data_IF_988224453583
#
_entry.id   IF_988224453583
#
_cell.length_a   1.000
_cell.length_b   1.000
_cell.length_c   1.000
_cell.angle_alpha   90.00
_cell.angle_beta   90.00
_cell.angle_gamma   90.00
#
_symmetry.space_group_name_H-M   'P 1'
#
loop_
_entity.id
_entity.type
_entity.pdbx_description
1 polymer ?
#
# COMPACT_ATOMS: atom_id res chain seq x y z
N UNK A 1 -5.69 -74.16 -25.68
CA UNK A 1 -5.51 -73.53 -27.10
C UNK A 1 -6.95 -73.17 -27.01
N UNK A 2 -7.14 -71.60 -27.62
CA UNK A 2 -8.30 -70.64 -27.98
C UNK A 2 -9.15 -70.21 -26.50
N UNK A 3 -8.34 -69.20 -25.85
CA UNK A 3 -8.43 -67.96 -26.42
C UNK A 3 -9.76 -67.04 -26.75
N UNK A 4 -10.47 -65.86 -26.33
CA UNK A 4 -10.76 -64.72 -26.62
C UNK A 4 -12.14 -64.27 -25.99
N UNK A 5 -12.67 -63.78 -24.90
CA UNK A 5 -14.11 -63.17 -24.63
C UNK A 5 -13.58 -61.37 -25.27
N UNK A 6 -14.83 -60.76 -26.10
CA UNK A 6 -14.68 -59.81 -26.48
C UNK A 6 -14.82 -58.62 -25.75
N UNK A 7 -13.49 -57.93 -25.77
CA UNK A 7 -13.40 -56.30 -25.57
C UNK A 7 -15.03 -55.85 -25.95
N UNK A 8 -15.41 -55.57 -24.46
CA UNK A 8 -16.97 -54.66 -24.68
C UNK A 8 -16.19 -52.50 -24.94
N UNK A 9 -15.75 -52.47 -25.72
CA UNK A 9 -15.43 -50.47 -26.00
C UNK A 9 -16.25 -49.94 -25.23
N UNK A 10 -15.52 -49.21 -24.27
CA UNK A 10 -16.05 -47.80 -23.91
C UNK A 10 -15.94 -46.55 -24.73
N UNK A 11 -16.52 -46.64 -25.39
CA UNK A 11 -16.55 -45.26 -26.24
C UNK A 11 -17.05 -44.23 -24.73
N UNK A 12 -15.98 -43.58 -24.54
CA UNK A 12 -15.55 -42.27 -23.28
C UNK A 12 -16.02 -41.43 -24.41
N UNK A 13 -17.19 -40.03 -24.19
CA UNK A 13 -17.94 -39.20 -24.77
C UNK A 13 -16.47 -38.22 -23.58
N UNK A 14 -15.53 -37.68 -24.72
CA UNK A 14 -14.63 -36.96 -23.96
C UNK A 14 -15.49 -35.53 -24.03
N UNK A 15 -16.23 -34.98 -23.48
CA UNK A 15 -16.67 -33.61 -23.32
C UNK A 15 -15.30 -32.45 -23.04
N UNK A 16 -15.18 -32.10 -24.16
CA UNK A 16 -14.13 -30.83 -24.01
C UNK A 16 -15.00 -29.78 -23.65
N UNK A 17 -14.27 -29.62 -21.90
CA UNK A 17 -14.42 -28.10 -21.37
C UNK A 17 -14.12 -27.18 -21.59
N UNK A 18 -14.99 -26.25 -22.46
CA UNK A 18 -14.58 -25.03 -22.75
C UNK A 18 -14.17 -23.93 -21.76
N UNK A 19 -13.33 -23.52 -21.02
CA UNK A 19 -12.88 -22.91 -20.44
C UNK A 19 -12.64 -21.62 -20.48
N UNK A 20 -14.27 -20.91 -20.23
CA UNK A 20 -14.33 -20.10 -20.60
C UNK A 20 -12.94 -18.92 -19.73
N UNK A 21 -12.17 -18.18 -19.97
CA UNK A 21 -11.19 -17.53 -19.08
C UNK A 21 -12.56 -16.30 -19.07
N UNK A 22 -12.53 -16.02 -17.24
CA UNK A 22 -13.20 -15.21 -17.16
C UNK A 22 -12.05 -13.36 -17.53
N UNK A 23 -12.56 -12.48 -17.51
CA UNK A 23 -11.96 -11.33 -17.62
C UNK A 23 -11.35 -10.99 -16.59
N UNK A 24 -9.82 -10.93 -16.51
CA UNK A 24 -9.33 -10.25 -14.90
C UNK A 24 -9.87 -8.91 -14.51
N UNK A 25 -10.93 -9.07 -13.31
CA UNK A 25 -10.87 -7.71 -13.06
C UNK A 25 -9.90 -7.29 -12.59
N UNK A 26 -9.32 -5.95 -12.33
CA UNK A 26 -8.45 -5.51 -11.41
C UNK A 26 -9.34 -5.43 -10.10
N UNK A 27 -8.93 -6.51 -9.49
CA UNK A 27 -9.22 -6.49 -7.75
C UNK A 27 -8.17 -5.70 -7.47
N UNK A 28 -8.43 -4.34 -6.98
CA UNK A 28 -8.14 -3.76 -5.93
C UNK A 28 -6.63 -4.41 -4.75
N UNK A 29 -4.99 -4.00 -5.14
CA UNK A 29 -4.53 -4.76 -4.05
C UNK A 29 -4.46 -5.13 -3.19
N UNK A 30 -4.44 -6.28 -2.53
CA UNK A 30 -4.48 -6.78 -1.06
C UNK A 30 -3.97 -5.82 -0.34
N UNK A 31 -4.57 -5.84 1.15
CA UNK A 31 -3.69 -5.24 2.24
C UNK A 31 -2.49 -5.94 2.46
N UNK A 32 -2.25 -6.88 2.95
CA UNK A 32 -1.53 -7.66 3.10
C UNK A 32 0.14 -7.19 2.20
N UNK A 33 -0.65 -7.59 0.91
CA UNK A 33 0.78 -6.85 -0.39
C UNK A 33 0.91 -5.67 -0.17
N UNK A 34 0.36 -4.83 0.25
CA UNK A 34 0.36 -3.00 0.02
C UNK A 34 1.61 -2.88 1.46
N UNK A 35 0.90 -3.76 2.73
CA UNK A 35 2.02 -3.79 3.97
C UNK A 35 3.47 -4.06 3.36
N UNK A 36 3.57 -5.57 2.82
CA UNK A 36 5.15 -5.65 2.42
C UNK A 36 5.57 -4.15 1.45
N UNK A 37 4.87 -3.85 0.56
CA UNK A 37 5.13 -2.90 -0.55
C UNK A 37 5.92 -1.71 0.58
N UNK A 38 5.21 -1.62 1.93
CA UNK A 38 5.44 -0.53 2.63
C UNK A 38 6.36 -0.74 3.57
N UNK A 39 6.54 -1.92 3.78
CA UNK A 39 7.90 -2.34 5.00
C UNK A 39 8.85 -2.41 3.79
N UNK A 40 9.28 -2.80 2.69
CA UNK A 40 10.85 -2.40 1.47
C UNK A 40 10.72 -1.02 1.14
N UNK A 41 9.58 -0.13 1.58
CA UNK A 41 9.97 1.24 0.93
C UNK A 41 9.81 2.17 2.09
N UNK A 42 9.85 1.96 3.35
CA UNK A 42 9.86 2.66 4.51
C UNK A 42 10.79 3.64 4.63
N UNK A 43 12.19 3.80 4.00
CA UNK A 43 13.00 4.79 4.04
C UNK A 43 12.24 6.03 3.01
N UNK A 44 11.21 5.56 2.54
CA UNK A 44 10.31 6.69 1.29
C UNK A 44 9.32 7.19 1.77
N UNK A 45 8.56 6.82 2.81
CA UNK A 45 7.46 7.00 2.96
C UNK A 45 6.84 8.79 3.09
N UNK A 46 8.19 9.69 4.10
CA UNK A 46 7.65 10.98 3.84
C UNK A 46 8.88 11.75 2.72
N UNK A 47 8.93 12.82 2.68
CA UNK A 47 9.74 13.92 1.93
C UNK A 47 9.53 15.28 2.51
N UNK A 48 10.93 15.85 2.55
CA UNK A 48 10.94 16.92 2.60
C UNK A 48 11.23 17.84 1.50
N UNK A 49 10.34 19.48 1.34
CA UNK A 49 11.27 20.15 0.55
C UNK A 49 10.95 21.34 1.15
N UNK A 50 12.00 22.31 0.70
CA UNK A 50 11.97 23.81 1.05
C UNK A 50 11.20 23.98 -0.38
N UNK A 51 9.79 25.35 -0.39
CA UNK A 51 9.05 25.92 -0.98
C UNK A 51 8.35 27.29 -0.44
N UNK A 52 8.79 28.64 -1.57
CA UNK A 52 7.90 29.60 -0.74
C UNK A 52 8.66 30.31 0.50
N UNK A 53 9.56 29.94 0.99
CA UNK A 53 9.61 30.21 2.40
C UNK A 53 9.23 29.53 3.24
N UNK A 54 8.75 28.07 2.94
CA UNK A 54 8.26 26.98 3.82
C UNK A 54 8.80 25.59 3.76
N UNK A 55 8.43 25.31 4.95
CA UNK A 55 9.34 23.48 4.80
C UNK A 55 8.53 22.94 4.93
N UNK A 56 7.87 21.69 3.89
CA UNK A 56 7.24 21.06 3.32
C UNK A 56 7.53 19.77 4.17
N UNK A 57 6.47 18.96 4.39
CA UNK A 57 6.81 17.27 4.41
C UNK A 57 6.00 17.00 4.17
N UNK A 58 5.91 16.25 2.71
CA UNK A 58 5.14 15.27 2.04
C UNK A 58 4.82 13.83 2.74
N UNK A 59 3.66 13.31 2.31
CA UNK A 59 2.96 11.95 2.59
C UNK A 59 2.24 11.40 1.24
N UNK A 60 2.89 12.10 0.05
CA UNK A 60 2.14 11.42 -1.17
C UNK A 60 2.74 10.04 -0.82
N UNK A 61 3.54 9.71 -0.73
CA UNK A 61 3.87 8.07 -0.78
C UNK A 61 2.77 6.70 0.00
N UNK A 62 2.84 7.16 1.64
CA UNK A 62 1.57 6.98 1.78
C UNK A 62 -0.14 7.46 1.69
N UNK A 63 -0.17 8.52 1.21
CA UNK A 63 -1.49 8.37 0.24
C UNK A 63 -1.49 7.27 -0.73
N UNK A 64 -0.26 7.31 -1.28
CA UNK A 64 -0.70 6.00 -2.83
C UNK A 64 -0.78 4.77 -2.44
N UNK A 65 -0.62 4.67 -1.00
CA UNK A 65 -1.04 3.14 -0.54
C UNK A 65 -1.79 3.18 0.57
N UNK A 66 -2.96 4.23 0.61
CA UNK A 66 -3.56 4.26 1.81
C UNK A 66 -4.41 3.27 1.64
N UNK A 67 -4.71 2.28 1.04
CA UNK A 67 -5.38 1.12 1.14
C UNK A 67 -5.29 0.23 1.58
N UNK A 68 -3.86 -0.09 2.26
CA UNK A 68 -3.46 -0.97 3.29
C UNK A 68 -3.08 -0.05 4.65
N UNK A 69 -3.71 1.02 5.14
CA UNK A 69 -3.03 1.85 5.99
C UNK A 69 -4.73 2.55 6.94
N UNK A 70 -4.16 1.94 8.02
CA UNK A 70 -5.44 2.66 9.20
C UNK A 70 -5.41 4.01 9.17
N UNK A 71 -4.36 4.05 10.03
CA UNK A 71 -3.58 5.32 10.74
C UNK A 71 -1.88 5.53 10.56
N UNK A 72 -1.69 6.48 10.25
CA UNK A 72 -0.62 7.03 10.30
C UNK A 72 -0.31 7.98 11.38
N UNK A 73 0.73 7.82 12.13
CA UNK A 73 1.12 9.17 13.43
C UNK A 73 2.45 9.80 13.49
N UNK A 74 2.89 10.69 13.38
CA UNK A 74 4.53 11.14 13.32
C UNK A 74 4.73 12.03 14.65
N UNK A 75 5.23 12.60 14.98
CA UNK A 75 5.97 13.11 15.58
C UNK A 75 7.50 14.02 14.72
N UNK A 76 7.60 15.41 15.27
CA UNK A 76 8.65 16.30 15.07
C UNK A 76 10.35 16.48 15.70
N UNK A 77 10.85 16.36 15.12
CA UNK A 77 11.88 16.82 15.98
C UNK A 77 12.25 16.06 17.54
N UNK A 78 12.25 14.67 16.98
CA UNK A 78 12.50 14.05 18.50
C UNK A 78 11.15 13.39 19.27
N UNK A 79 10.02 14.07 19.02
CA UNK A 79 8.85 14.50 19.72
C UNK A 79 7.72 13.63 19.56
N UNK A 80 6.53 12.58 20.57
CA UNK A 80 5.50 11.79 20.94
C UNK A 80 4.92 11.89 19.31
N UNK A 81 4.76 10.70 19.06
CA UNK A 81 4.05 9.88 17.99
C UNK A 81 2.30 10.40 18.16
N UNK A 82 2.50 11.51 18.55
CA UNK A 82 1.14 12.05 18.79
C UNK A 82 -0.10 12.80 18.02
N UNK A 83 0.96 13.26 16.79
CA UNK A 83 -0.22 14.05 15.39
C UNK A 83 -0.11 12.94 14.81
N UNK A 84 -2.04 13.23 14.15
CA UNK A 84 -2.27 12.16 13.28
C UNK A 84 -2.34 12.65 11.63
N UNK A 85 -1.87 12.17 10.53
CA UNK A 85 -1.80 12.19 9.45
C UNK A 85 -3.16 11.57 8.80
N UNK A 86 -4.30 12.60 8.43
CA UNK A 86 -5.58 11.81 7.96
C UNK A 86 -5.33 11.47 6.47
N UNK A 87 -5.30 10.34 6.02
CA UNK A 87 -5.51 9.55 5.19
C UNK A 87 -6.92 9.60 4.08
N UNK A 88 -6.95 10.46 2.75
CA UNK A 88 -8.53 9.80 2.12
C UNK A 88 -8.83 8.62 2.35
N UNK A 89 -10.05 8.69 2.33
CA UNK A 89 -10.37 7.18 2.18
C UNK A 89 -10.02 6.13 0.69
N UNK A 90 -9.71 5.23 0.67
CA UNK A 90 -9.36 4.18 -0.15
C UNK A 90 -10.07 4.08 -1.19
N UNK A 91 -10.08 4.37 -2.54
CA UNK A 91 -10.95 3.54 -3.74
C UNK A 91 -10.27 2.14 -4.32
N UNK A 92 -10.72 1.29 -3.67
CA UNK A 92 -9.88 -0.08 -4.44
C UNK A 92 -9.70 0.12 -5.44
N UNK A 93 -10.73 0.03 -6.29
CA UNK A 93 -10.64 0.75 -8.14
C UNK A 93 -9.15 1.51 -8.38
N UNK A 94 -8.89 2.39 -7.73
CA UNK A 94 -8.37 3.07 -8.15
C UNK A 94 -6.64 3.65 -6.80
N UNK A 95 -6.63 2.35 -6.62
CA UNK A 95 -5.86 1.95 -5.02
C UNK A 95 -4.66 3.06 -4.64
N UNK A 96 -3.68 3.54 -5.84
CA UNK A 96 -2.52 4.37 -5.76
C UNK A 96 -3.15 5.76 -6.04
N UNK A 97 -4.10 6.70 -6.27
CA UNK A 97 -4.44 7.73 -6.88
C UNK A 97 -4.44 8.54 -5.46
N UNK A 98 -3.56 9.87 -5.75
CA UNK A 98 -3.32 10.66 -4.66
C UNK A 98 -4.29 11.92 -5.42
N UNK A 99 -5.19 11.97 -4.65
CA UNK A 99 -6.45 13.47 -5.16
C UNK A 99 -6.34 14.55 -3.83
N UNK A 100 -6.04 13.67 -2.50
CA UNK A 100 -5.82 14.80 -1.25
C UNK A 100 -4.87 16.64 -2.64
N UNK A 101 -5.29 17.51 -2.07
CA UNK A 101 -4.98 18.40 -2.56
C UNK A 101 -3.60 18.79 -1.74
N UNK A 102 -3.60 18.81 -0.66
CA UNK A 102 -2.69 18.93 0.21
C UNK A 102 -1.72 17.89 0.64
N UNK A 103 -1.11 17.54 0.22
CA UNK A 103 -0.55 15.81 0.32
C UNK A 103 0.70 16.14 1.76
N UNK A 104 0.84 17.25 2.09
CA UNK A 104 2.00 17.52 2.84
C UNK A 104 1.29 18.55 3.77
N UNK A 105 2.06 18.39 5.28
CA UNK A 105 2.30 19.54 6.07
C UNK A 105 3.29 20.49 5.86
N UNK A 106 2.50 22.33 6.10
CA UNK A 106 3.55 22.76 5.79
C UNK A 106 3.63 23.64 6.65
N UNK A 107 5.10 24.16 7.17
CA UNK A 107 5.80 24.53 8.37
C UNK A 107 6.66 25.63 7.99
N UNK A 108 6.95 26.68 9.03
CA UNK A 108 7.98 27.17 9.01
C UNK A 108 9.50 27.08 8.49
N UNK A 109 10.06 27.79 7.97
CA UNK A 109 11.69 27.15 7.08
C UNK A 109 12.03 26.83 7.93
N UNK A 110 12.77 25.51 7.94
CA UNK A 110 14.08 25.38 9.29
C UNK A 110 13.36 25.10 10.39
N UNK A 111 12.28 24.80 10.77
CA UNK A 111 11.35 23.86 12.42
C UNK A 111 11.41 22.68 12.25
N UNK A 112 11.53 21.78 11.26
CA UNK A 112 11.30 20.44 11.49
C UNK A 112 12.88 19.80 10.73
N UNK A 113 13.55 19.32 11.76
CA UNK A 113 14.98 19.07 11.34
C UNK A 113 14.97 17.26 11.62
N UNK A 114 13.76 16.51 11.86
CA UNK A 114 13.43 15.35 11.52
C UNK A 114 12.12 15.21 11.81
N UNK A 115 11.36 14.12 11.16
CA UNK A 115 9.91 13.21 11.49
C UNK A 115 10.49 12.05 11.68
N UNK A 116 9.53 11.90 12.74
CA UNK A 116 9.16 10.28 13.02
C UNK A 116 7.77 9.70 12.46
N UNK A 117 7.75 8.48 12.06
CA UNK A 117 6.32 7.82 11.26
C UNK A 117 5.96 6.62 12.06
N UNK A 118 4.96 6.17 12.06
CA UNK A 118 4.23 5.00 12.15
C UNK A 118 3.12 4.70 11.75
N UNK A 119 2.98 3.82 11.50
CA UNK A 119 1.89 2.74 10.59
C UNK A 119 1.09 2.41 11.25
N UNK A 120 0.01 2.15 11.32
CA UNK A 120 -1.10 1.07 12.09
C UNK A 120 -1.48 0.75 10.46
N UNK A 121 -1.76 -0.79 10.60
CA UNK A 121 -1.91 -1.06 8.99
C UNK A 121 -3.27 -2.32 9.52
N UNK A 122 -4.23 -2.28 8.26
CA UNK A 122 -5.70 -3.07 8.18
C UNK A 122 -5.60 -4.20 9.13
N UNK A 123 -4.82 -5.12 9.44
CA UNK A 123 -4.77 -6.42 10.25
C UNK A 123 -4.48 -5.90 11.80
N UNK A 124 -4.53 -4.65 11.86
CA UNK A 124 -4.26 -3.82 13.52
C UNK A 124 -3.02 -4.07 13.71
N UNK A 125 -1.40 -4.42 13.08
CA UNK A 125 -0.56 -4.23 13.17
C UNK A 125 -0.04 -3.16 13.19
N UNK A 126 1.68 -2.97 14.08
CA UNK A 126 1.53 -1.19 13.88
C UNK A 126 3.25 -1.94 13.18
N UNK A 127 3.72 -0.70 12.47
CA UNK A 127 5.20 -0.72 12.45
C UNK A 127 5.94 -0.21 12.87
N UNK A 128 7.19 -0.72 13.09
CA UNK A 128 8.23 0.25 13.82
C UNK A 128 8.48 1.73 13.36
N UNK A 129 8.60 2.29 13.88
CA UNK A 129 9.00 4.36 13.58
C UNK A 129 9.76 4.35 12.62
N UNK A 130 9.76 4.94 12.23
CA UNK A 130 11.03 5.11 10.85
C UNK A 130 11.36 6.89 10.81
N UNK A 131 12.68 7.23 11.12
CA UNK A 131 13.00 8.74 11.35
C UNK A 131 13.38 9.34 10.20
N UNK A 132 12.91 10.29 9.41
CA UNK A 132 13.36 10.97 8.72
C UNK A 132 14.10 12.40 8.50
N UNK A 133 15.33 12.12 8.30
CA UNK A 133 16.25 13.94 8.49
C UNK A 133 15.84 14.66 7.40
N UNK A 134 15.72 16.05 7.44
CA UNK A 134 15.96 16.75 6.86
C UNK A 134 16.94 17.32 6.10
N UNK A 135 17.47 17.38 4.82
CA UNK A 135 18.43 17.23 4.14
C UNK A 135 18.30 18.80 3.29
N UNK A 136 18.95 19.78 3.42
CA UNK A 136 19.09 21.10 2.63
C UNK A 136 19.73 20.59 1.13
#
# INVERSE_FOLDING_TARGET
MGLRKPAALFLGLAALSLSTAAPASAQGMPPEQIKNILDLTKTSWVSFRDWQGQELIYFTHLESWKCGIDYVFYGLNGGPLDQEWQLDECDPNNPNVVLKEKPYIALPLGSAQSISVQLIFKDGTKSTAETFFYKP
#
